data_IF_543384792538
#
_entry.id   IF_543384792538
#
_cell.length_a   1.000
_cell.length_b   1.000
_cell.length_c   1.000
_cell.angle_alpha   90.00
_cell.angle_beta   90.00
_cell.angle_gamma   90.00
#
_symmetry.space_group_name_H-M   'P 1'
#
loop_
_entity.id
_entity.type
_entity.pdbx_description
1 polymer ?
#
# COMPACT_ATOMS: atom_id res chain seq x y z
N UNK A 1 50.90 15.76 20.81
CA UNK A 1 52.13 16.05 19.99
C UNK A 1 52.13 15.49 19.15
N UNK A 2 52.63 15.72 18.20
CA UNK A 2 53.48 14.90 16.55
C UNK A 2 52.03 14.03 15.90
N UNK A 3 51.20 14.68 14.94
CA UNK A 3 52.18 14.30 13.16
C UNK A 3 52.40 12.76 12.83
N UNK A 4 52.18 12.41 11.37
CA UNK A 4 52.11 13.22 10.00
C UNK A 4 50.85 12.05 9.25
N UNK A 5 50.00 12.35 8.34
CA UNK A 5 49.91 11.89 7.37
C UNK A 5 50.73 11.39 6.31
N UNK A 6 49.99 10.33 5.10
CA UNK A 6 50.53 10.31 4.25
C UNK A 6 49.51 9.12 3.38
N UNK A 7 49.04 9.47 2.28
CA UNK A 7 49.00 9.56 0.78
C UNK A 7 48.99 8.83 0.37
N UNK A 8 48.55 8.27 -0.95
CA UNK A 8 48.70 7.81 -2.37
C UNK A 8 48.89 6.54 -2.78
N UNK A 9 48.40 6.01 -3.97
CA UNK A 9 48.45 5.86 -4.66
C UNK A 9 49.30 4.59 -5.79
N UNK A 10 48.75 3.30 -6.25
CA UNK A 10 49.41 2.92 -7.34
C UNK A 10 48.69 2.49 -8.05
N UNK A 11 48.51 2.81 -9.59
CA UNK A 11 47.54 2.45 -10.93
C UNK A 11 48.51 1.19 -10.91
N UNK A 12 47.56 0.74 -11.83
CA UNK A 12 47.72 -0.61 -12.61
C UNK A 12 46.68 -0.86 -14.11
N UNK A 13 47.12 0.24 -14.86
CA UNK A 13 46.66 -0.05 -16.42
C UNK A 13 47.28 -1.10 -17.41
N UNK A 14 46.99 -2.44 -17.10
CA UNK A 14 47.30 -3.87 -18.22
C UNK A 14 46.27 -3.42 -19.15
N UNK A 15 46.89 -2.60 -20.40
CA UNK A 15 46.70 -2.67 -22.01
C UNK A 15 47.04 -3.99 -22.63
N UNK A 16 46.00 -4.82 -22.94
CA UNK A 16 46.44 -5.60 -24.11
C UNK A 16 45.36 -5.68 -25.55
N UNK A 17 45.88 -5.36 -26.24
CA UNK A 17 45.31 -5.35 -27.69
C UNK A 17 45.45 -6.06 -28.90
N UNK A 18 44.71 -6.48 -29.87
CA UNK A 18 44.65 -7.28 -30.46
C UNK A 18 44.42 -8.62 -30.88
N UNK A 19 43.58 -9.04 -31.56
CA UNK A 19 42.94 -8.70 -33.18
C UNK A 19 41.80 -9.73 -33.69
N UNK A 20 40.43 -9.03 -33.53
CA UNK A 20 40.05 -9.01 -35.50
C UNK A 20 40.44 -10.62 -36.03
N UNK A 21 39.56 -10.90 -36.25
CA UNK A 21 38.65 -11.86 -37.68
C UNK A 21 37.56 -12.77 -37.29
N UNK A 22 36.68 -12.28 -37.54
CA UNK A 22 35.15 -12.54 -38.99
C UNK A 22 34.53 -13.57 -38.83
N UNK A 23 33.64 -13.61 -38.99
CA UNK A 23 32.05 -14.17 -39.49
C UNK A 23 31.45 -15.17 -38.96
N UNK A 24 30.19 -14.94 -38.11
CA UNK A 24 29.55 -15.74 -38.49
C UNK A 24 28.02 -15.66 -38.67
N UNK A 25 27.67 -15.75 -39.65
CA UNK A 25 26.13 -14.94 -40.14
C UNK A 25 25.03 -16.26 -39.92
N UNK A 26 23.96 -15.56 -39.39
CA UNK A 26 22.40 -16.41 -39.60
C UNK A 26 22.35 -17.55 -38.67
N UNK A 27 21.61 -17.97 -37.66
CA UNK A 27 20.81 -18.86 -37.57
C UNK A 27 19.48 -18.35 -36.43
N UNK A 28 18.50 -17.58 -36.85
CA UNK A 28 17.44 -18.43 -37.25
C UNK A 28 16.89 -18.51 -36.08
N UNK A 29 15.91 -17.36 -34.97
CA UNK A 29 14.35 -18.00 -34.71
C UNK A 29 13.80 -16.81 -34.11
N UNK A 30 12.96 -16.02 -34.19
CA UNK A 30 12.15 -15.22 -32.99
C UNK A 30 10.98 -16.36 -32.93
N UNK A 31 11.40 -16.95 -32.12
CA UNK A 31 10.37 -17.38 -31.22
C UNK A 31 10.32 -16.47 -30.04
N UNK A 32 8.84 -15.62 -30.01
CA UNK A 32 7.62 -16.59 -29.64
C UNK A 32 7.92 -16.99 -28.11
N UNK A 33 8.05 -16.52 -27.53
CA UNK A 33 8.50 -16.89 -25.88
C UNK A 33 6.83 -16.13 -25.15
N UNK A 34 5.72 -16.87 -25.16
CA UNK A 34 5.10 -16.56 -24.50
C UNK A 34 4.94 -16.10 -23.15
N UNK A 35 5.18 -14.74 -23.36
CA UNK A 35 4.42 -14.18 -21.74
C UNK A 35 3.32 -15.09 -20.82
N UNK A 36 3.41 -16.37 -20.52
CA UNK A 36 2.67 -17.22 -20.03
C UNK A 36 3.63 -17.82 -18.81
N UNK A 37 4.28 -16.90 -17.64
CA UNK A 37 4.07 -16.98 -16.72
C UNK A 37 3.44 -15.77 -15.43
N UNK A 38 2.27 -15.65 -15.59
CA UNK A 38 1.75 -14.68 -14.41
C UNK A 38 -0.21 -15.00 -15.00
N UNK A 39 -0.60 -16.48 -15.29
CA UNK A 39 -1.74 -16.53 -15.36
C UNK A 39 -2.08 -17.92 -14.10
N UNK A 40 -2.24 -17.93 -12.91
CA UNK A 40 -2.40 -18.94 -11.96
C UNK A 40 -2.50 -18.66 -10.30
N UNK A 41 -3.47 -17.93 -10.95
CA UNK A 41 -3.81 -17.79 -9.56
C UNK A 41 -5.00 -16.54 -9.00
N UNK A 42 -5.65 -16.27 -10.67
CA UNK A 42 -6.67 -15.37 -10.39
C UNK A 42 -7.94 -15.33 -9.67
N UNK A 43 -8.40 -15.24 -8.87
CA UNK A 43 -9.63 -15.87 -8.15
C UNK A 43 -10.60 -15.28 -8.98
N UNK A 44 -10.88 -15.30 -10.06
CA UNK A 44 -12.00 -14.57 -10.76
C UNK A 44 -13.42 -15.44 -10.78
N UNK A 45 -13.84 -15.82 -9.40
CA UNK A 45 -15.00 -16.95 -8.85
C UNK A 45 -15.23 -16.25 -7.81
N UNK A 46 -15.19 -15.57 -7.34
CA UNK A 46 -15.79 -15.18 -6.04
C UNK A 46 -16.81 -14.04 -6.21
N UNK A 47 -17.91 -14.30 -5.46
CA UNK A 47 -19.16 -13.57 -5.74
C UNK A 47 -18.92 -11.59 -5.27
N UNK A 48 -18.09 -11.43 -4.75
CA UNK A 48 -18.23 -10.21 -4.16
C UNK A 48 -17.11 -9.08 -5.00
N UNK A 49 -15.93 -9.73 -5.58
CA UNK A 49 -15.37 -8.54 -6.61
C UNK A 49 -16.45 -8.39 -8.10
N UNK A 50 -17.19 -9.02 -8.30
CA UNK A 50 -18.73 -8.69 -9.16
C UNK A 50 -19.52 -7.91 -8.80
N UNK A 51 -19.64 -7.58 -7.33
CA UNK A 51 -20.15 -6.49 -6.74
C UNK A 51 -19.63 -5.24 -7.29
N UNK A 52 -20.85 -4.31 -7.67
CA UNK A 52 -20.74 -2.74 -8.30
C UNK A 52 -20.11 -2.06 -7.13
N UNK A 53 -21.07 -2.59 -5.90
CA UNK A 53 -20.68 -1.73 -4.60
C UNK A 53 -19.03 -1.67 -4.52
N UNK A 54 -18.74 -3.19 -4.15
CA UNK A 54 -17.02 -3.19 -4.04
C UNK A 54 -16.04 -2.86 -4.92
N UNK A 55 -16.26 -2.42 -6.09
CA UNK A 55 -15.61 -1.88 -6.99
C UNK A 55 -15.34 -0.22 -6.68
N UNK A 56 -16.02 0.45 -6.42
CA UNK A 56 -16.62 1.35 -5.76
C UNK A 56 -15.85 2.08 -4.67
N UNK A 57 -15.95 1.07 -3.44
CA UNK A 57 -15.49 1.41 -1.86
C UNK A 57 -14.15 0.52 -2.37
N UNK A 58 -13.59 0.16 -2.89
CA UNK A 58 -12.22 -0.35 -3.07
C UNK A 58 -11.27 0.62 -3.15
N UNK A 59 -11.17 1.51 -3.79
CA UNK A 59 -10.01 2.30 -3.25
C UNK A 59 -10.38 3.39 -1.65
N UNK A 60 -11.74 3.46 -1.35
CA UNK A 60 -11.75 3.69 0.17
C UNK A 60 -10.59 2.43 1.02
N UNK A 61 -11.08 1.78 0.72
CA UNK A 61 -10.80 0.27 1.50
C UNK A 61 -9.22 0.05 2.09
N UNK A 62 -8.33 0.43 0.28
CA UNK A 62 -6.83 0.59 0.29
C UNK A 62 -6.43 1.81 0.82
N UNK A 63 -7.28 2.85 0.75
CA UNK A 63 -6.91 3.83 1.65
C UNK A 63 -6.93 3.69 3.35
N UNK A 64 -7.87 3.36 3.61
CA UNK A 64 -7.95 3.39 4.99
C UNK A 64 -7.15 2.24 5.23
N UNK A 65 -6.93 0.82 4.95
CA UNK A 65 -5.40 -0.19 5.51
C UNK A 65 -4.38 1.14 5.28
N UNK A 66 -3.69 1.75 4.18
CA UNK A 66 -2.66 2.79 4.46
C UNK A 66 -2.80 3.45 5.48
N UNK A 67 -3.92 4.23 5.76
CA UNK A 67 -4.07 4.98 6.95
C UNK A 67 -3.89 4.48 8.12
N UNK A 68 -4.01 3.08 7.70
CA UNK A 68 -4.33 2.45 9.39
C UNK A 68 -2.83 1.65 9.63
N UNK A 69 -2.23 1.03 8.96
CA UNK A 69 -1.10 1.01 8.70
C UNK A 69 0.11 1.96 9.39
N UNK A 70 -0.10 3.50 8.70
CA UNK A 70 0.69 4.42 8.92
C UNK A 70 0.76 4.87 10.25
N UNK A 71 -0.29 4.67 10.99
CA UNK A 71 -1.13 5.12 12.63
C UNK A 71 -0.15 3.96 13.24
N UNK A 72 -0.42 2.76 12.87
CA UNK A 72 0.37 1.56 13.55
C UNK A 72 2.07 1.83 13.79
N UNK A 73 2.65 1.91 12.30
CA UNK A 73 4.26 2.55 12.44
C UNK A 73 4.26 3.58 13.36
N UNK A 74 3.54 4.74 13.24
CA UNK A 74 3.90 5.44 14.10
C UNK A 74 3.95 5.71 15.86
N UNK A 75 3.01 4.56 15.95
CA UNK A 75 2.92 4.10 17.47
C UNK A 75 3.78 3.11 17.86
N UNK A 76 4.46 2.05 17.09
CA UNK A 76 5.74 1.31 16.57
C UNK A 76 7.36 2.33 16.65
N UNK A 77 6.99 4.18 16.69
CA UNK A 77 7.72 4.83 16.87
C UNK A 77 8.48 4.87 15.70
N UNK A 78 7.90 5.03 14.31
CA UNK A 78 8.58 5.25 13.42
C UNK A 78 8.30 7.02 13.21
N UNK A 79 9.34 7.61 12.77
CA UNK A 79 9.06 8.74 12.85
C UNK A 79 8.57 9.59 11.52
N UNK A 80 7.88 11.08 11.44
CA UNK A 80 7.76 11.29 9.96
C UNK A 80 8.45 11.80 8.75
N UNK A 81 10.00 11.92 9.52
CA UNK A 81 10.96 11.76 8.57
C UNK A 81 11.40 10.50 7.85
N UNK A 82 11.42 8.87 8.54
CA UNK A 82 11.75 7.79 8.14
C UNK A 82 10.21 7.60 7.47
N UNK A 83 9.41 8.02 7.72
CA UNK A 83 8.13 7.21 7.20
C UNK A 83 8.13 8.29 5.57
N UNK A 84 8.90 9.59 5.63
CA UNK A 84 8.85 9.98 4.33
C UNK A 84 9.63 9.29 3.11
N UNK A 85 10.55 9.20 3.89
CA UNK A 85 11.84 8.14 3.20
C UNK A 85 11.44 6.96 2.36
N UNK A 86 10.36 5.92 2.90
CA UNK A 86 9.53 5.12 2.64
C UNK A 86 8.68 4.96 1.58
N UNK A 87 7.83 6.17 1.63
CA UNK A 87 6.62 6.17 0.84
C UNK A 87 7.38 6.68 -0.82
N UNK A 88 6.53 6.63 -0.81
CA UNK A 88 6.17 6.53 -3.17
C UNK A 88 6.53 8.24 -3.05
N UNK A 89 7.23 8.57 -3.59
CA UNK A 89 7.33 10.01 -4.39
C UNK A 89 5.57 10.56 -5.06
N UNK A 90 5.46 9.84 -5.67
CA UNK A 90 3.46 10.07 -6.02
C UNK A 90 2.78 9.95 -5.03
N UNK A 91 3.28 9.22 -4.04
CA UNK A 91 1.83 10.03 -2.58
C UNK A 91 2.12 11.01 -2.17
N UNK A 92 3.45 11.44 -2.03
CA UNK A 92 4.52 12.62 -1.58
C UNK A 92 3.71 13.62 -1.94
N UNK A 93 3.36 13.14 -3.34
CA UNK A 93 3.03 15.08 -4.52
C UNK A 93 1.78 15.43 -3.76
N UNK A 94 0.89 14.34 -3.38
CA UNK A 94 -0.16 14.56 -3.08
C UNK A 94 -0.52 15.37 -1.82
N UNK A 95 -1.24 16.89 -1.61
CA UNK A 95 -1.28 17.65 -1.05
C UNK A 95 -1.96 17.31 0.04
N UNK A 96 -3.18 16.16 -0.34
CA UNK A 96 -4.09 15.53 0.53
C UNK A 96 -3.49 14.64 1.68
N UNK A 97 -2.36 13.84 0.93
CA UNK A 97 -1.51 12.61 1.53
C UNK A 97 -0.47 13.54 2.47
N UNK A 98 0.12 14.85 2.04
CA UNK A 98 0.80 14.62 3.11
C UNK A 98 0.12 15.63 4.38
N UNK A 99 -0.89 16.69 4.31
CA UNK A 99 -1.81 16.92 5.15
C UNK A 99 -1.92 16.17 6.06
N UNK A 100 -2.22 14.82 6.00
CA UNK A 100 -3.03 13.74 6.03
C UNK A 100 -1.77 13.11 7.19
N UNK A 101 -0.29 13.49 6.57
CA UNK A 101 0.75 12.53 7.31
C UNK A 101 1.08 13.50 8.51
N UNK A 102 0.83 15.00 8.02
CA UNK A 102 1.26 16.18 9.20
C UNK A 102 0.35 16.10 10.28
N UNK A 103 -1.10 15.81 9.75
CA UNK A 103 -2.08 15.13 11.37
C UNK A 103 -2.02 14.55 11.90
N UNK A 104 -1.61 13.51 11.35
CA UNK A 104 -1.11 11.71 12.18
C UNK A 104 -0.33 12.07 12.84
N UNK A 105 0.79 12.81 12.25
CA UNK A 105 2.01 12.22 13.42
C UNK A 105 1.67 14.38 14.61
N UNK A 106 0.81 14.61 14.13
CA UNK A 106 1.11 16.01 15.05
C UNK A 106 -0.23 15.14 16.12
N UNK A 107 -0.84 14.16 16.15
CA UNK A 107 -2.40 13.79 16.72
C UNK A 107 -1.82 13.15 18.21
N UNK A 108 -2.65 13.24 19.16
CA UNK A 108 -2.79 12.66 20.38
C UNK A 108 -3.25 11.31 19.68
N UNK A 109 -2.77 10.42 20.63
CA UNK A 109 -3.04 8.99 20.17
C UNK A 109 -4.13 8.99 20.52
N UNK A 110 -4.71 9.01 21.59
CA UNK A 110 -6.34 8.75 21.57
C UNK A 110 -7.15 9.09 20.82
N UNK A 111 -6.55 10.27 19.98
CA UNK A 111 -7.37 10.83 18.95
C UNK A 111 -7.80 9.92 17.43
N UNK A 112 -6.43 9.75 17.63
CA UNK A 112 -6.10 8.66 15.86
C UNK A 112 -7.35 7.45 15.03
N UNK A 113 -8.18 6.96 16.39
CA UNK A 113 -8.86 5.95 16.25
C UNK A 113 -9.97 6.88 15.53
N UNK A 114 -10.52 7.74 15.81
CA UNK A 114 -11.83 8.83 15.53
C UNK A 114 -11.68 9.81 13.94
N UNK A 115 -9.86 9.89 14.12
CA UNK A 115 -9.54 10.50 12.79
C UNK A 115 -9.82 9.10 11.22
N UNK A 116 -9.15 8.33 11.82
CA UNK A 116 -9.38 7.08 10.85
C UNK A 116 -10.77 6.91 10.10
N UNK A 117 -11.48 6.77 10.96
CA UNK A 117 -12.90 6.48 11.34
C UNK A 117 -13.92 7.60 10.18
N UNK A 118 -13.38 8.62 10.75
CA UNK A 118 -14.20 9.62 10.03
C UNK A 118 -13.42 10.07 8.53
N UNK A 119 -11.93 10.16 8.32
CA UNK A 119 -11.45 9.69 6.88
C UNK A 119 -12.03 9.04 6.11
N UNK A 120 -11.90 7.91 6.63
CA UNK A 120 -13.23 6.64 5.89
C UNK A 120 -14.27 7.13 5.57
N UNK A 121 -15.01 7.34 6.52
CA UNK A 121 -16.94 8.08 6.19
C UNK A 121 -16.50 9.00 5.08
N UNK A 122 -15.57 10.09 5.54
CA UNK A 122 -15.21 10.71 4.61
C UNK A 122 -15.18 10.44 3.02
N UNK A 123 -14.16 9.44 2.65
CA UNK A 123 -13.68 9.04 1.66
C UNK A 123 -15.29 8.11 0.51
N UNK A 124 -15.59 6.86 1.41
CA UNK A 124 -17.28 6.65 1.45
C UNK A 124 -18.00 7.47 0.94
N UNK A 125 -18.77 8.67 1.59
CA UNK A 125 -19.37 9.04 1.28
C UNK A 125 -19.62 10.20 0.04
N UNK A 126 -17.81 10.64 0.10
CA UNK A 126 -17.78 11.43 -0.90
C UNK A 126 -17.51 10.67 -2.58
N UNK A 127 -17.49 9.39 -2.75
CA UNK A 127 -17.31 8.50 -3.85
C UNK A 127 -18.66 7.74 -3.97
N UNK A 128 -19.02 7.17 -3.45
CA UNK A 128 -20.08 6.20 -3.25
C UNK A 128 -21.82 6.86 -2.82
N UNK A 129 -21.93 7.87 -1.99
CA UNK A 129 -22.97 8.59 -2.05
C UNK A 129 -23.72 8.16 -0.67
N UNK A 130 -23.08 6.86 0.46
CA UNK A 130 -23.66 6.46 1.49
C UNK A 130 -23.17 7.24 2.89
N UNK A 131 -23.89 7.61 3.43
CA UNK A 131 -23.97 8.18 4.89
C UNK A 131 -22.40 8.47 5.50
N UNK A 132 -21.92 9.46 6.03
CA UNK A 132 -20.79 9.25 6.84
C UNK A 132 -21.28 8.55 8.19
N UNK A 133 -21.95 8.54 8.77
CA UNK A 133 -22.43 7.81 9.81
C UNK A 133 -22.76 6.03 9.68
N UNK A 134 -22.87 5.55 8.51
CA UNK A 134 -23.36 4.49 7.83
C UNK A 134 -21.33 3.61 7.77
N UNK A 135 -21.04 5.08 6.72
CA UNK A 135 -19.61 4.55 6.45
C UNK A 135 -18.38 4.40 7.77
N UNK A 136 -18.76 5.11 8.62
CA UNK A 136 -18.01 4.87 10.03
C UNK A 136 -18.85 4.28 11.07
N UNK A 137 -19.64 3.64 11.06
CA UNK A 137 -20.40 2.44 11.60
C UNK A 137 -19.66 0.83 11.24
N UNK A 138 -19.49 0.97 9.68
CA UNK A 138 -18.94 -0.14 9.35
C UNK A 138 -17.38 -0.66 9.16
N UNK A 139 -16.81 0.96 8.99
CA UNK A 139 -15.33 0.47 8.98
C UNK A 139 -14.89 -0.07 10.65
N UNK A 140 -15.93 0.63 11.88
CA UNK A 140 -15.67 0.61 13.04
C UNK A 140 -15.57 -1.54 13.42
N UNK A 141 -16.85 -1.60 12.75
CA UNK A 141 -16.96 -2.87 13.00
C UNK A 141 -16.32 -3.80 11.78
N UNK A 142 -15.99 -3.35 11.25
CA UNK A 142 -15.51 -4.82 10.19
C UNK A 142 -14.36 -4.66 9.73
N UNK A 143 -13.76 -3.12 9.22
CA UNK A 143 -12.34 -3.06 8.84
C UNK A 143 -11.67 -3.01 9.37
N UNK A 144 -11.73 -2.09 10.47
CA UNK A 144 -10.85 -2.02 11.44
C UNK A 144 -10.50 -3.00 12.34
N UNK A 145 -11.35 -3.80 12.92
CA UNK A 145 -10.65 -5.30 13.56
C UNK A 145 -10.17 -6.05 12.80
N UNK A 146 -10.33 -6.28 11.41
CA UNK A 146 -9.85 -6.52 10.30
C UNK A 146 -8.34 -6.57 10.04
N UNK A 147 -8.33 -4.88 10.21
CA UNK A 147 -6.41 -4.34 9.85
C UNK A 147 -5.82 -4.51 11.13
N UNK A 148 -6.59 -4.39 12.30
CA UNK A 148 -5.94 -4.92 13.23
C UNK A 148 -5.13 -6.43 13.60
N UNK A 149 -5.92 -7.47 12.90
CA UNK A 149 -5.40 -8.62 13.01
C UNK A 149 -4.61 -8.90 11.50
N UNK A 150 -4.86 -8.13 10.28
CA UNK A 150 -3.55 -8.07 9.10
C UNK A 150 -1.98 -7.40 9.49
N UNK A 151 -2.28 -6.41 10.17
CA UNK A 151 -1.13 -6.23 10.99
C UNK A 151 -0.82 -6.49 12.33
N UNK A 152 -1.41 -7.38 13.08
CA UNK A 152 -0.90 -7.92 13.60
C UNK A 152 0.10 -9.32 14.21
N UNK A 153 0.65 -10.02 14.65
CA UNK A 153 1.50 -10.64 14.86
C UNK A 153 1.09 -11.79 14.02
N UNK A 154 -0.19 -12.14 13.92
CA UNK A 154 -0.57 -14.09 13.43
C UNK A 154 -1.74 -12.96 12.05
N UNK A 155 -0.39 -12.78 10.82
CA UNK A 155 -1.61 -12.11 9.73
C UNK A 155 -2.00 -13.20 8.84
N UNK A 156 -1.36 -14.87 8.90
CA UNK A 156 -1.71 -15.76 7.90
C UNK A 156 -3.33 -16.24 8.64
N UNK A 157 -3.53 -15.64 9.57
CA UNK A 157 -4.94 -16.15 10.23
C UNK A 157 -6.32 -15.48 9.47
N UNK A 158 -6.15 -13.99 8.62
CA UNK A 158 -6.70 -12.93 8.51
C UNK A 158 -7.90 -14.08 6.64
N UNK A 159 -8.92 -13.79 7.28
CA UNK A 159 -9.75 -14.14 5.67
C UNK A 159 -10.04 -12.70 5.18
N UNK A 160 -9.51 -12.24 3.83
CA UNK A 160 -9.31 -11.15 3.24
C UNK A 160 -10.92 -11.36 2.79
N UNK A 161 -11.28 -12.52 2.23
CA UNK A 161 -12.71 -12.86 1.56
C UNK A 161 -14.20 -12.11 2.80
N UNK A 162 -13.80 -12.91 3.98
CA UNK A 162 -15.13 -13.01 4.80
C UNK A 162 -15.41 -11.35 5.22
N UNK A 163 -13.92 -10.48 5.30
CA UNK A 163 -14.17 -9.81 6.17
C UNK A 163 -14.41 -8.13 4.86
N UNK A 164 -14.17 -8.67 3.87
CA UNK A 164 -14.70 -7.42 2.71
C UNK A 164 -16.64 -7.96 2.28
N UNK A 165 -16.67 -9.53 2.89
CA UNK A 165 -17.97 -9.43 2.43
C UNK A 165 -19.24 -9.33 3.39
N UNK A 166 -18.42 -8.97 5.03
CA UNK A 166 -18.75 -8.71 6.03
C UNK A 166 -19.23 -6.74 5.72
N UNK A 167 -17.73 -5.94 5.42
CA UNK A 167 -17.90 -5.02 5.51
C UNK A 167 -19.10 -4.23 4.31
N UNK A 168 -18.61 -4.81 3.37
CA UNK A 168 -20.01 -4.70 2.23
C UNK A 168 -21.42 -5.20 2.44
N UNK A 169 -21.65 -6.30 3.25
CA UNK A 169 -23.24 -6.20 3.94
C UNK A 169 -23.47 -5.84 4.77
N UNK A 170 -22.35 -5.26 5.52
CA UNK A 170 -22.87 -3.50 6.57
C UNK A 170 -23.36 -2.37 5.73
N UNK A 171 -22.48 -2.40 4.54
CA UNK A 171 -22.72 -1.09 3.69
C UNK A 171 -24.01 -0.84 2.66
N UNK A 172 -24.87 -2.11 2.80
CA UNK A 172 -25.64 -1.89 2.28
C UNK A 172 -27.12 -2.54 3.24
N UNK A 173 -26.99 -2.23 3.97
CA UNK A 173 -27.74 -2.64 5.34
C UNK A 173 -28.75 -1.52 5.45
N UNK A 174 -30.28 -1.62 5.24
CA UNK A 174 -31.14 -0.39 5.05
C UNK A 174 -30.89 0.36 6.84
N UNK A 175 -31.07 -0.51 7.68
CA UNK A 175 -31.11 -0.14 8.99
C UNK A 175 -30.28 0.99 9.78
N UNK A 176 -28.90 1.39 8.69
CA UNK A 176 -28.36 2.21 9.26
C UNK A 176 -28.33 3.34 8.44
N UNK A 177 -28.80 3.62 7.44
CA UNK A 177 -29.53 4.56 7.08
C UNK A 177 -29.90 6.23 7.60
N UNK A 178 -30.36 5.96 9.07
CA UNK A 178 -30.45 6.91 9.94
C UNK A 178 -29.87 8.35 9.96
#
# INVERSE_FOLDING_TARGET
MHLLCNRQCHMRVARIVTGLSILFVAAICPALMPLQVFAENTPASHPYYLDPLYSQLATCMGGAELEFELARERAGGMTLDAQKQLLPDELLKSALFRTFLDQLYAADENTIPDMLRKRNGSCVYNMVGISRKKAETCYERELRPFYSVLHGPHPETVNLQESHSKYLACMKDPSLDE
#
